data_IF_741166008719
#
_entry.id   IF_741166008719
#
_cell.length_a   1.000
_cell.length_b   1.000
_cell.length_c   1.000
_cell.angle_alpha   90.00
_cell.angle_beta   90.00
_cell.angle_gamma   90.00
#
_symmetry.space_group_name_H-M   'P 1'
#
loop_
_entity.id
_entity.type
_entity.pdbx_description
1 polymer ?
#
# COMPACT_ATOMS: atom_id res chain seq x y z
N UNK A 1 -9.73 -38.05 -1.57
CA UNK A 1 -8.36 -37.71 -1.21
C UNK A 1 -8.30 -36.57 -0.58
N UNK A 2 -8.40 -35.71 0.58
CA UNK A 2 -8.77 -35.13 0.93
C UNK A 2 -7.75 -34.02 2.23
N UNK A 3 -6.19 -34.04 1.57
CA UNK A 3 -5.60 -33.55 2.70
C UNK A 3 -4.65 -32.24 1.90
N UNK A 4 -5.55 -31.13 1.26
CA UNK A 4 -4.99 -29.47 1.76
C UNK A 4 -5.72 -28.76 1.94
N UNK A 5 -5.17 -27.65 2.79
CA UNK A 5 -6.24 -26.75 3.68
C UNK A 5 -6.71 -26.94 5.13
N UNK A 6 -6.15 -27.09 5.95
CA UNK A 6 -6.20 -26.99 7.52
C UNK A 6 -4.94 -26.16 7.90
N UNK A 7 -5.21 -24.77 7.28
CA UNK A 7 -4.39 -23.51 7.51
C UNK A 7 -4.51 -23.29 9.09
N UNK A 8 -3.03 -24.11 9.65
CA UNK A 8 -2.74 -24.27 11.13
C UNK A 8 -3.06 -23.13 11.99
N UNK A 9 -4.19 -23.14 13.07
CA UNK A 9 -4.91 -21.99 13.79
C UNK A 9 -3.89 -21.10 14.38
N UNK A 10 -2.28 -21.39 14.47
CA UNK A 10 -1.00 -20.12 14.93
C UNK A 10 -0.58 -19.75 13.85
N UNK A 11 -0.83 -20.21 12.15
CA UNK A 11 -1.07 -19.18 10.91
C UNK A 11 -2.09 -18.28 11.06
N UNK A 12 -2.79 -18.67 11.10
CA UNK A 12 -4.26 -17.62 10.96
C UNK A 12 -4.19 -16.35 11.80
N UNK A 13 -3.35 -16.76 13.22
CA UNK A 13 -3.26 -15.74 14.34
C UNK A 13 -2.18 -15.01 13.84
N UNK A 14 -1.05 -15.55 13.40
CA UNK A 14 -0.01 -14.52 12.99
C UNK A 14 -0.24 -14.15 12.17
N UNK A 15 -1.12 -14.32 10.78
CA UNK A 15 -1.54 -13.43 9.53
C UNK A 15 -2.34 -12.32 10.22
N UNK A 16 -3.78 -12.46 11.10
CA UNK A 16 -4.38 -11.72 11.50
C UNK A 16 -3.88 -10.82 12.43
N UNK A 17 -2.77 -11.01 13.24
CA UNK A 17 -1.91 -10.08 14.05
C UNK A 17 -0.73 -9.06 12.92
N UNK A 18 -0.65 -9.34 11.88
CA UNK A 18 -0.27 -8.62 11.24
C UNK A 18 -0.42 -7.67 9.81
N UNK A 19 -2.02 -8.49 9.87
CA UNK A 19 -3.10 -7.82 9.39
C UNK A 19 -3.44 -6.03 9.90
N UNK A 20 -3.12 -6.56 11.25
CA UNK A 20 -3.44 -5.49 12.53
C UNK A 20 -2.71 -4.45 12.55
N UNK A 21 -1.29 -4.98 12.58
CA UNK A 21 -0.53 -3.88 12.32
C UNK A 21 -0.03 -2.97 11.16
N UNK A 22 -0.16 -3.84 10.14
CA UNK A 22 -0.48 -3.20 8.91
C UNK A 22 -1.01 -1.92 8.49
N UNK A 23 -2.77 -2.50 9.17
CA UNK A 23 -3.78 -1.12 9.17
C UNK A 23 -3.28 -0.01 10.44
N UNK A 24 -2.52 -0.60 11.36
CA UNK A 24 -2.74 0.63 12.12
C UNK A 24 -1.40 1.63 11.81
N UNK A 25 -0.14 1.04 10.93
CA UNK A 25 0.74 1.53 10.50
C UNK A 25 0.24 2.88 9.59
N UNK A 26 -0.47 2.16 8.32
CA UNK A 26 -1.32 3.04 7.36
C UNK A 26 -2.17 4.37 8.34
N UNK A 27 -3.20 3.59 9.05
CA UNK A 27 -3.53 4.89 9.73
C UNK A 27 -2.99 6.18 10.05
N UNK A 28 -1.49 5.57 11.09
CA UNK A 28 -0.43 6.46 11.96
C UNK A 28 -0.17 6.98 10.69
N UNK A 29 0.11 6.63 9.19
CA UNK A 29 0.89 6.95 8.32
C UNK A 29 0.09 8.32 7.64
N UNK A 30 -1.26 7.92 7.22
CA UNK A 30 -2.50 8.81 6.37
C UNK A 30 -2.28 9.87 7.36
N UNK A 31 -2.91 9.68 8.69
CA UNK A 31 -3.33 10.85 9.83
C UNK A 31 -1.72 11.55 9.85
N UNK A 32 -0.60 11.25 10.05
CA UNK A 32 0.42 12.54 10.00
C UNK A 32 0.51 13.26 8.24
N UNK A 33 0.63 12.24 7.16
CA UNK A 33 0.39 13.33 6.36
C UNK A 33 -0.71 13.65 5.79
N UNK A 34 -1.82 13.79 6.37
CA UNK A 34 -3.28 14.92 6.30
C UNK A 34 -2.98 15.90 7.08
N UNK A 35 -2.65 15.54 8.18
CA UNK A 35 -2.39 16.77 9.40
C UNK A 35 -0.98 17.41 9.31
N UNK A 36 0.31 17.41 8.29
CA UNK A 36 1.30 17.89 9.19
C UNK A 36 1.89 18.22 7.27
N UNK A 37 1.58 17.54 6.47
CA UNK A 37 2.21 17.72 4.92
C UNK A 37 1.93 17.62 3.79
N UNK A 38 -0.13 17.29 3.63
CA UNK A 38 -0.83 17.42 2.64
C UNK A 38 -0.99 18.65 2.20
N UNK A 39 -1.07 19.84 3.33
CA UNK A 39 -1.31 20.82 2.94
C UNK A 39 0.11 21.76 2.08
N UNK A 40 1.15 21.22 2.07
CA UNK A 40 2.14 21.33 1.55
C UNK A 40 2.92 20.75 0.37
N UNK A 41 2.40 19.39 0.41
CA UNK A 41 2.85 19.01 -0.78
C UNK A 41 2.49 18.97 -2.28
N UNK A 42 2.97 19.51 -3.23
CA UNK A 42 2.86 19.30 -4.47
C UNK A 42 3.31 17.65 -5.26
N UNK A 43 2.63 17.44 -6.32
CA UNK A 43 2.54 16.59 -7.12
C UNK A 43 4.25 17.50 -7.85
N UNK A 44 4.95 16.23 -8.17
CA UNK A 44 6.08 16.81 -9.06
C UNK A 44 6.78 15.92 -9.81
N UNK A 45 6.98 15.81 -10.87
CA UNK A 45 7.31 15.20 -12.16
C UNK A 45 6.70 13.70 -12.09
N UNK A 46 5.28 14.03 -12.06
CA UNK A 46 4.21 12.63 -11.57
C UNK A 46 3.82 12.86 -13.03
N UNK A 47 3.68 11.60 -13.80
CA UNK A 47 2.68 11.93 -14.86
C UNK A 47 1.47 10.70 -14.76
N UNK A 48 0.66 10.75 -15.91
CA UNK A 48 -0.08 10.02 -16.05
C UNK A 48 0.08 8.43 -15.68
N UNK A 49 1.21 7.84 -16.30
CA UNK A 49 1.27 6.49 -16.61
C UNK A 49 2.63 5.91 -15.06
N UNK A 50 2.65 7.18 -13.92
CA UNK A 50 3.25 6.76 -13.03
C UNK A 50 2.03 6.99 -11.93
N UNK A 51 0.94 6.76 -11.97
CA UNK A 51 -1.06 6.90 -11.63
C UNK A 51 -1.44 5.75 -12.03
N UNK A 52 -1.38 5.17 -12.71
CA UNK A 52 -2.18 3.91 -13.75
C UNK A 52 -1.18 2.83 -13.08
N UNK A 53 -2.50 1.83 -12.30
CA UNK A 53 -1.93 0.77 -12.32
C UNK A 53 -1.86 -0.29 -13.55
N UNK A 54 -0.79 -1.21 -13.35
CA UNK A 54 -0.78 -2.48 -14.38
C UNK A 54 -1.91 -3.34 -13.35
N UNK A 55 -3.36 -3.72 -14.40
CA UNK A 55 -4.06 -4.64 -13.67
C UNK A 55 -3.51 -6.51 -13.92
N UNK A 56 -2.43 -6.43 -14.02
CA UNK A 56 -2.08 -8.07 -14.56
C UNK A 56 -2.45 -8.78 -13.41
N UNK A 57 -2.25 -8.55 -12.32
CA UNK A 57 -1.68 -9.32 -11.23
C UNK A 57 -2.67 -9.64 -9.99
N UNK A 58 -3.89 -9.64 -9.90
CA UNK A 58 -4.99 -9.58 -9.04
C UNK A 58 -5.07 -8.34 -7.98
N UNK A 59 -3.93 -7.75 -8.08
CA UNK A 59 -3.53 -6.50 -6.94
C UNK A 59 -3.03 -5.40 -8.03
N UNK A 60 -3.54 -4.48 -7.37
CA UNK A 60 -3.44 -2.90 -8.50
C UNK A 60 -1.95 -2.42 -7.83
N UNK A 61 -0.68 -2.50 -8.94
CA UNK A 61 0.22 -2.37 -8.48
C UNK A 61 1.02 -1.34 -9.52
N UNK A 62 1.93 -0.13 -9.06
CA UNK A 62 2.27 0.91 -9.84
C UNK A 62 2.81 0.20 -11.19
N UNK A 63 2.76 1.07 -12.25
CA UNK A 63 3.27 0.47 -13.44
C UNK A 63 4.80 0.02 -13.71
N UNK A 64 5.16 -1.08 -13.93
CA UNK A 64 6.47 -1.75 -13.96
C UNK A 64 7.55 -0.65 -14.95
N UNK A 65 8.66 0.00 -14.46
CA UNK A 65 9.43 1.40 -14.56
C UNK A 65 9.07 2.36 -14.64
N UNK A 66 7.93 2.88 -13.55
CA UNK A 66 7.31 4.13 -13.42
C UNK A 66 7.99 4.36 -12.33
N UNK A 67 8.15 5.59 -12.15
CA UNK A 67 8.92 6.70 -10.98
C UNK A 67 8.25 6.87 -9.67
N UNK A 68 6.75 6.17 -9.71
CA UNK A 68 5.86 6.35 -8.37
C UNK A 68 5.63 8.01 -8.66
N UNK A 69 4.60 7.98 -7.59
CA UNK A 69 4.22 8.95 -7.02
C UNK A 69 5.55 10.04 -6.24
N UNK A 70 5.69 11.18 -6.69
CA UNK A 70 6.98 12.00 -6.42
C UNK A 70 5.94 13.26 -6.12
N UNK A 71 6.41 13.83 -4.87
CA UNK A 71 5.62 14.91 -4.02
C UNK A 71 6.76 16.13 -3.64
N UNK A 72 6.67 17.12 -3.99
CA UNK A 72 7.94 18.27 -3.15
C UNK A 72 7.25 19.06 -2.23
N UNK A 73 7.81 19.58 -1.28
CA UNK A 73 7.15 20.57 -0.39
C UNK A 73 7.77 21.84 -0.60
N UNK A 74 6.98 22.67 -0.64
CA UNK A 74 7.35 23.88 -1.19
C UNK A 74 7.24 24.79 0.02
#
# INVERSE_FOLDING_TARGET
MQYVLAASPLAALLKASMDRLAYCKLYIAVAALTLRVMDHMRLYCTTDTDVVHDFDLALAMPKRGGKGIRVDMF
#
